data_IF_475723264719
#
_entry.id   IF_475723264719
#
_cell.length_a   1.000
_cell.length_b   1.000
_cell.length_c   1.000
_cell.angle_alpha   90.00
_cell.angle_beta   90.00
_cell.angle_gamma   90.00
#
_symmetry.space_group_name_H-M   'P 1'
#
loop_
_entity.id
_entity.type
_entity.pdbx_description
1 polymer ?
#
# COMPACT_ATOMS: atom_id res chain seq x y z
N UNK A 1 0.99 -15.13 17.87
CA UNK A 1 0.62 -13.49 17.46
C UNK A 1 1.58 -12.69 17.93
N UNK A 2 1.64 -11.76 17.56
CA UNK A 2 2.88 -10.60 17.95
C UNK A 2 2.74 -9.28 17.32
N UNK A 3 3.77 -8.34 16.98
CA UNK A 3 3.24 -7.00 17.32
C UNK A 3 3.89 -6.54 15.29
N UNK A 4 2.73 -5.67 14.80
CA UNK A 4 2.25 -5.59 13.49
C UNK A 4 2.36 -4.67 13.30
N UNK A 5 3.06 -3.89 12.34
CA UNK A 5 2.60 -2.56 11.71
C UNK A 5 1.13 -2.13 10.40
N UNK A 6 0.50 -1.45 10.60
CA UNK A 6 -0.05 -0.86 9.32
C UNK A 6 0.02 0.59 9.08
N UNK A 7 0.42 0.83 7.61
CA UNK A 7 1.21 2.13 7.02
C UNK A 7 0.04 2.64 5.79
N UNK A 8 -0.35 3.61 5.81
CA UNK A 8 -0.95 4.39 4.69
C UNK A 8 -0.77 5.53 4.53
N UNK A 9 -0.52 6.05 2.99
CA UNK A 9 0.46 7.35 2.42
C UNK A 9 -1.18 8.61 2.53
N UNK A 10 -0.57 9.81 3.41
CA UNK A 10 -1.58 10.79 3.28
C UNK A 10 -0.58 12.12 3.23
N UNK A 11 -1.58 12.98 2.45
CA UNK A 11 -0.65 14.37 2.35
C UNK A 11 0.37 14.93 3.12
N UNK A 12 1.48 14.96 2.50
CA UNK A 12 3.12 15.26 3.13
C UNK A 12 3.35 14.21 4.18
N UNK A 13 3.10 12.93 4.15
CA UNK A 13 2.91 11.94 4.98
C UNK A 13 2.89 10.71 4.76
N UNK A 14 3.19 9.89 6.30
CA UNK A 14 2.46 8.20 6.26
C UNK A 14 1.54 8.98 7.23
N UNK A 15 0.19 7.55 8.02
CA UNK A 15 -0.20 7.45 8.74
C UNK A 15 0.13 5.96 9.33
N UNK A 16 0.57 5.78 11.02
CA UNK A 16 1.20 4.56 11.12
C UNK A 16 0.29 3.96 12.01
N UNK A 17 -0.13 2.88 12.13
CA UNK A 17 -0.76 1.78 13.31
C UNK A 17 0.27 0.71 13.78
N UNK A 18 0.55 0.71 15.13
CA UNK A 18 1.17 -0.24 15.40
C UNK A 18 0.08 -1.11 16.68
N UNK A 19 0.33 -2.39 16.60
CA UNK A 19 -0.72 -3.49 17.50
C UNK A 19 -0.08 -4.69 17.87
N UNK A 20 -0.49 -4.98 19.04
CA UNK A 20 -0.24 -6.06 19.25
C UNK A 20 -1.21 -7.31 19.24
N UNK A 21 -1.24 -8.05 17.97
CA UNK A 21 -2.03 -9.06 17.86
C UNK A 21 -2.72 -10.08 18.93
N UNK A 22 -1.65 -10.33 19.51
CA UNK A 22 -1.85 -11.50 20.38
C UNK A 22 -2.58 -10.63 21.51
N UNK A 23 -2.50 -9.38 22.12
CA UNK A 23 -2.89 -8.75 23.34
C UNK A 23 -3.89 -8.17 22.57
N UNK A 24 -4.16 -7.93 21.30
CA UNK A 24 -5.64 -6.96 21.17
C UNK A 24 -5.38 -5.33 21.28
N UNK A 25 -4.37 -5.14 21.46
CA UNK A 25 -3.28 -4.00 21.79
C UNK A 25 -2.83 -2.82 20.83
N UNK A 26 -3.72 -1.67 21.08
CA UNK A 26 -2.88 -0.78 20.05
C UNK A 26 -1.84 0.24 21.00
N UNK A 27 -0.38 -0.13 20.51
CA UNK A 27 0.51 0.47 20.83
C UNK A 27 1.36 1.66 20.59
N UNK A 28 0.85 2.01 19.31
CA UNK A 28 1.39 3.27 18.62
C UNK A 28 0.21 3.70 17.66
N UNK A 29 -0.10 4.88 17.49
CA UNK A 29 -1.01 5.82 16.40
C UNK A 29 -0.06 7.38 16.26
N UNK A 30 0.72 7.34 15.12
CA UNK A 30 1.31 8.24 14.46
C UNK A 30 0.94 8.60 13.02
N UNK A 31 0.94 10.27 12.87
CA UNK A 31 1.36 10.75 11.27
C UNK A 31 2.54 11.08 11.76
N UNK A 32 3.39 10.41 10.10
CA UNK A 32 4.84 11.07 10.10
C UNK A 32 4.69 11.44 8.82
N UNK A 33 5.81 12.64 8.75
CA UNK A 33 5.62 13.60 7.60
C UNK A 33 7.03 12.94 6.74
N UNK A 34 6.83 13.57 5.78
CA UNK A 34 7.85 13.41 4.71
C UNK A 34 7.16 12.09 3.71
N UNK A 35 7.06 12.21 2.39
CA UNK A 35 7.42 11.13 1.82
C UNK A 35 8.39 10.77 0.94
N UNK A 36 9.46 11.00 1.44
CA UNK A 36 10.88 10.98 0.46
C UNK A 36 11.50 9.70 0.75
N UNK A 37 13.00 9.32 0.82
CA UNK A 37 13.63 8.42 1.67
C UNK A 37 13.85 8.44 3.32
N UNK A 38 13.94 9.80 3.31
CA UNK A 38 14.03 10.36 4.96
C UNK A 38 12.77 10.06 5.47
N UNK A 39 11.79 10.09 5.48
CA UNK A 39 10.44 10.24 6.01
C UNK A 39 10.45 8.59 5.47
N UNK A 40 10.72 7.95 4.66
CA UNK A 40 10.35 6.39 5.01
C UNK A 40 10.97 5.84 5.58
N UNK A 41 12.57 5.97 5.77
CA UNK A 41 13.55 5.70 6.43
C UNK A 41 12.75 5.81 8.18
N UNK A 42 12.26 7.09 8.61
CA UNK A 42 11.85 7.27 9.90
C UNK A 42 10.44 6.43 10.33
N UNK A 43 9.62 6.45 9.58
CA UNK A 43 8.62 5.84 9.43
C UNK A 43 9.20 3.92 9.94
N UNK A 44 10.12 3.42 8.75
CA UNK A 44 9.99 2.50 9.02
C UNK A 44 11.26 1.65 10.37
N UNK A 45 11.76 2.38 10.78
CA UNK A 45 12.84 2.66 11.95
C UNK A 45 11.74 2.38 12.99
N UNK A 46 11.15 4.03 12.99
CA UNK A 46 9.99 3.46 14.42
C UNK A 46 9.18 2.40 14.32
N UNK A 47 8.94 1.57 13.15
CA UNK A 47 8.50 0.01 13.21
C UNK A 47 9.15 -0.59 13.70
N UNK A 48 10.13 -0.93 13.09
CA UNK A 48 11.37 -1.41 13.56
C UNK A 48 11.17 -1.78 15.57
N UNK A 49 12.04 -0.02 16.00
CA UNK A 49 12.26 -0.39 17.39
C UNK A 49 11.16 -0.29 17.68
N UNK A 50 9.67 0.02 17.84
CA UNK A 50 8.30 -1.10 18.17
C UNK A 50 8.35 -2.55 18.33
N UNK A 51 9.77 -3.37 17.47
CA UNK A 51 9.20 -4.83 17.66
C UNK A 51 8.65 -5.29 16.67
N UNK A 52 8.08 -4.30 15.24
CA UNK A 52 7.14 -4.80 14.62
C UNK A 52 7.76 -6.26 13.59
N UNK A 53 7.08 -7.65 13.59
CA UNK A 53 7.62 -8.76 13.00
C UNK A 53 6.99 -8.57 11.36
N UNK A 54 6.15 -7.90 11.55
CA UNK A 54 5.31 -7.59 10.16
C UNK A 54 5.11 -5.89 9.26
N UNK A 55 4.99 -5.30 8.70
CA UNK A 55 4.96 -3.74 8.39
C UNK A 55 4.34 -3.94 7.31
N UNK A 56 2.81 -3.55 6.61
CA UNK A 56 1.54 -3.56 5.62
C UNK A 56 1.46 -2.45 5.46
N UNK A 57 2.32 -1.79 4.58
CA UNK A 57 2.06 -1.02 3.56
C UNK A 57 1.05 -0.81 2.26
N UNK A 58 0.19 0.29 2.23
CA UNK A 58 -0.31 0.45 1.20
C UNK A 58 0.06 1.27 -0.08
N UNK A 59 1.25 1.01 -0.58
CA UNK A 59 2.17 1.01 -1.67
C UNK A 59 2.11 0.13 -2.65
N UNK A 60 2.58 0.23 -3.64
CA UNK A 60 3.14 -0.85 -3.87
C UNK A 60 4.95 -0.65 -4.04
N UNK A 61 4.97 -2.25 -4.34
CA UNK A 61 6.46 -2.85 -3.66
C UNK A 61 7.08 -3.66 -4.86
N UNK A 62 7.85 -3.64 -5.48
CA UNK A 62 8.80 -4.42 -6.51
C UNK A 62 8.03 -3.51 -7.82
N UNK A 63 8.37 -2.72 -8.54
CA UNK A 63 8.44 -1.89 -9.41
C UNK A 63 8.99 -3.08 -10.45
N UNK A 64 7.93 -3.19 -11.73
CA UNK A 64 8.47 -3.79 -12.95
C UNK A 64 9.39 -3.14 -13.87
N UNK A 65 10.11 -3.90 -13.97
CA UNK A 65 11.29 -3.69 -15.58
C UNK A 65 10.35 -3.38 -16.53
N UNK A 66 8.87 -4.60 -16.77
CA UNK A 66 8.15 -4.74 -18.12
C UNK A 66 7.49 -5.08 -17.74
N UNK A 67 5.89 -4.76 -18.94
CA UNK A 67 4.60 -5.06 -18.47
C UNK A 67 4.08 -4.92 -17.31
N UNK A 68 2.97 -5.44 -16.46
CA UNK A 68 2.10 -5.02 -15.72
C UNK A 68 2.56 -6.09 -14.59
N UNK A 69 2.94 -6.24 -13.42
CA UNK A 69 3.11 -7.01 -12.04
C UNK A 69 2.28 -7.70 -11.86
N UNK A 70 2.32 -8.95 -11.87
CA UNK A 70 1.43 -9.82 -11.65
C UNK A 70 0.67 -9.64 -10.35
N UNK A 71 1.26 -9.33 -9.39
CA UNK A 71 0.33 -8.70 -8.45
C UNK A 71 -0.74 -8.05 -8.16
N UNK A 72 -0.95 -6.73 -9.50
CA UNK A 72 -1.96 -5.93 -9.81
C UNK A 72 -2.68 -6.11 -10.30
N UNK A 73 -2.50 -7.26 -11.45
CA UNK A 73 -3.28 -8.14 -12.32
C UNK A 73 -4.47 -8.84 -11.72
N UNK A 74 -3.72 -9.88 -10.30
CA UNK A 74 -4.00 -10.54 -9.85
C UNK A 74 -5.05 -10.09 -8.77
N UNK A 75 -4.79 -8.85 -8.20
CA UNK A 75 -5.47 -8.18 -7.40
C UNK A 75 -6.37 -7.63 -8.08
N UNK A 76 -6.88 -6.60 -9.09
CA UNK A 76 -7.88 -6.89 -10.06
C UNK A 76 -8.80 -7.94 -10.54
N UNK A 77 -8.19 -8.78 -10.74
CA UNK A 77 -9.20 -10.36 -11.08
C UNK A 77 -10.07 -10.79 -9.20
N UNK A 78 -9.01 -10.38 -8.10
CA UNK A 78 -10.37 -10.67 -7.35
C UNK A 78 -10.99 -9.63 -6.81
N UNK A 79 -10.66 -8.86 -7.16
CA UNK A 79 -11.56 -7.34 -6.74
C UNK A 79 -13.22 -7.60 -8.31
N UNK A 80 -13.00 -8.17 -8.80
CA UNK A 80 -13.84 -8.35 -9.68
C UNK A 80 -14.54 -6.88 -9.97
N UNK A 81 -15.26 -6.40 -10.02
CA UNK A 81 -16.13 -4.91 -10.30
C UNK A 81 -15.85 -3.99 -9.63
N UNK A 82 -14.90 -4.27 -8.87
CA UNK A 82 -14.03 -3.15 -7.82
C UNK A 82 -12.78 -2.81 -8.65
N UNK A 83 -12.20 -3.58 -9.37
CA UNK A 83 -11.07 -3.39 -9.96
C UNK A 83 -10.15 -2.40 -10.31
N UNK A 84 -10.99 -0.73 -10.26
CA UNK A 84 -10.73 0.13 -10.79
C UNK A 84 -10.22 0.75 -9.71
N UNK A 85 -9.91 0.31 -8.58
CA UNK A 85 -9.14 0.56 -7.13
C UNK A 85 -8.04 0.19 -7.12
N UNK A 86 -7.01 -0.84 -7.79
CA UNK A 86 -5.85 -1.04 -7.83
C UNK A 86 -5.59 -0.44 -8.91
N UNK A 87 -4.86 0.69 -9.19
CA UNK A 87 -3.73 1.16 -9.79
C UNK A 87 -2.75 0.30 -10.62
N UNK A 88 -2.31 0.15 -11.98
CA UNK A 88 -1.32 -0.56 -12.63
C UNK A 88 0.10 -0.18 -12.11
N UNK A 89 0.58 -0.96 -10.99
CA UNK A 89 2.39 -0.15 -10.90
C UNK A 89 3.24 0.22 -12.20
N UNK A 90 3.69 1.38 -12.52
CA UNK A 90 4.64 1.28 -13.77
C UNK A 90 6.20 1.69 -13.39
N UNK A 91 7.07 1.00 -14.43
CA UNK A 91 8.64 1.13 -14.33
C UNK A 91 8.53 2.27 -13.25
N UNK A 92 9.90 2.34 -12.38
CA UNK A 92 10.74 2.82 -11.91
C UNK A 92 10.99 4.31 -12.64
N UNK A 93 11.89 4.29 -13.94
CA UNK A 93 12.12 5.24 -14.79
C UNK A 93 10.85 6.26 -15.34
N UNK A 94 9.51 5.27 -15.49
CA UNK A 94 8.39 5.90 -15.66
C UNK A 94 7.82 6.60 -14.51
N UNK A 95 7.91 6.56 -13.46
CA UNK A 95 7.63 7.18 -11.78
C UNK A 95 8.31 8.43 -12.18
N UNK A 96 10.05 8.28 -12.24
CA UNK A 96 10.88 9.11 -12.20
C UNK A 96 10.87 10.04 -12.59
N UNK A 97 9.58 10.65 -13.74
CA UNK A 97 9.57 11.47 -14.55
C UNK A 97 8.61 12.59 -14.14
N UNK A 98 9.54 13.76 -14.44
CA UNK A 98 9.23 15.16 -13.50
C UNK A 98 8.01 15.31 -13.87
N UNK A 99 7.42 15.52 -15.14
CA UNK A 99 6.04 15.86 -15.85
C UNK A 99 4.88 14.35 -15.73
N UNK A 100 3.91 14.60 -15.70
CA UNK A 100 2.79 13.55 -16.18
C UNK A 100 2.73 12.92 -17.44
N UNK A 101 3.23 14.21 -18.39
CA UNK A 101 3.03 14.40 -19.97
C UNK A 101 4.21 13.38 -20.35
N UNK A 102 5.57 13.66 -19.66
CA UNK A 102 6.90 13.04 -20.11
C UNK A 102 6.61 11.71 -19.21
N UNK A 103 6.27 11.41 -18.19
CA UNK A 103 5.44 9.77 -17.50
C UNK A 103 4.77 9.08 -18.82
N UNK A 104 3.82 9.62 -19.06
CA UNK A 104 2.91 8.99 -20.11
C UNK A 104 3.40 8.76 -21.08
N UNK A 105 4.21 9.47 -21.78
CA UNK A 105 5.27 9.19 -23.05
C UNK A 105 6.15 7.98 -22.76
N UNK A 106 7.15 7.89 -21.90
CA UNK A 106 7.96 7.12 -21.47
C UNK A 106 7.13 5.69 -20.95
N UNK A 107 6.12 5.94 -20.23
CA UNK A 107 5.12 4.74 -19.84
C UNK A 107 4.99 4.04 -21.57
N UNK A 108 4.03 4.53 -22.70
CA UNK A 108 4.20 4.08 -24.16
C UNK A 108 5.00 3.37 -24.51
N UNK A 109 6.41 3.77 -24.25
CA UNK A 109 7.79 3.43 -24.95
C UNK A 109 7.81 1.95 -24.04
N UNK A 110 7.85 1.93 -22.79
CA UNK A 110 8.41 0.89 -22.03
C UNK A 110 6.94 0.10 -21.77
N UNK A 111 5.85 0.41 -22.21
CA UNK A 111 4.77 -0.95 -22.02
C UNK A 111 4.41 -1.30 -23.54
N UNK A 112 4.75 -1.23 -24.68
CA UNK A 112 4.45 -1.37 -25.39
C UNK A 112 3.25 -0.96 -25.97
N UNK A 113 3.21 0.44 -26.06
CA UNK A 113 1.92 1.39 -26.12
C UNK A 113 0.64 1.88 -25.26
N UNK A 114 0.98 0.94 -23.71
CA UNK A 114 -0.08 0.87 -22.44
C UNK A 114 0.40 2.04 -22.29
N UNK A 115 -0.67 2.68 -21.60
CA UNK A 115 -0.69 4.01 -20.91
C UNK A 115 -0.58 4.05 -19.88
N UNK A 116 -0.20 5.21 -18.47
CA UNK A 116 -0.26 5.80 -17.29
C UNK A 116 -1.23 6.49 -16.76
N UNK A 117 -2.15 5.70 -15.83
CA UNK A 117 -3.27 6.45 -15.07
C UNK A 117 -2.29 7.57 -14.31
N UNK A 118 -3.36 8.95 -14.31
CA UNK A 118 -2.61 10.08 -13.24
C UNK A 118 -2.97 9.84 -11.97
N UNK A 119 -3.70 8.92 -11.35
CA UNK A 119 -3.83 8.46 -10.25
C UNK A 119 -2.23 7.39 -9.74
N UNK A 120 -2.20 6.62 -10.83
CA UNK A 120 -0.88 5.39 -10.71
C UNK A 120 0.94 6.97 -10.78
N UNK A 121 0.81 8.31 -11.66
CA UNK A 121 1.40 9.04 -11.72
C UNK A 121 1.33 10.03 -10.28
N UNK A 122 0.10 10.49 -9.38
CA UNK A 122 0.43 10.70 -8.46
C UNK A 122 0.53 10.39 -6.86
N UNK A 123 0.76 8.92 -7.11
CA UNK A 123 1.61 8.30 -5.77
C UNK A 123 2.88 8.23 -5.59
N UNK A 124 3.76 8.90 -7.23
CA UNK A 124 4.89 8.17 -7.37
C UNK A 124 5.99 8.38 -6.61
N UNK A 125 6.06 9.45 -5.78
CA UNK A 125 6.99 10.07 -4.64
C UNK A 125 7.50 9.00 -3.84
N UNK A 126 6.31 8.99 -2.73
CA UNK A 126 6.13 7.33 -2.17
C UNK A 126 6.44 6.24 -2.29
N UNK A 127 5.99 5.98 -3.35
CA UNK A 127 6.66 4.75 -4.27
C UNK A 127 8.28 4.62 -4.70
N UNK A 128 8.49 5.75 -4.74
CA UNK A 128 9.84 5.53 -5.10
C UNK A 128 10.73 5.57 -3.98
N UNK A 129 10.25 6.68 -2.81
CA UNK A 129 10.76 6.24 -1.38
C UNK A 129 10.72 5.10 -0.99
N UNK A 130 9.35 4.80 -0.69
CA UNK A 130 9.74 3.19 -0.58
C UNK A 130 10.58 2.12 -0.85
N UNK A 131 10.61 2.16 -2.72
CA UNK A 131 11.72 1.42 -3.44
C UNK A 131 13.08 1.62 -2.87
N UNK A 132 13.56 2.96 -3.05
CA UNK A 132 14.90 2.85 -2.25
C UNK A 132 15.49 2.74 -0.80
N UNK A 133 14.29 2.83 0.02
CA UNK A 133 14.72 2.42 1.81
C UNK A 133 14.94 0.82 1.05
N UNK A 134 13.90 0.17 0.58
CA UNK A 134 13.61 -1.54 0.43
C UNK A 134 15.53 -1.64 0.00
N UNK A 135 15.63 -0.92 -1.07
CA UNK A 135 16.96 -1.23 -1.73
C UNK A 135 18.46 -1.23 -0.67
N UNK A 136 18.17 -0.46 0.35
CA UNK A 136 19.49 -0.30 1.17
C UNK A 136 19.38 -1.12 2.61
N UNK A 137 18.03 -1.27 3.13
CA UNK A 137 17.95 -1.87 4.20
C UNK A 137 17.16 -3.41 3.80
N UNK A 138 17.88 -4.50 4.55
CA UNK A 138 17.84 -5.53 4.62
C UNK A 138 16.43 -5.93 5.43
N UNK A 139 16.56 -5.42 7.16
CA UNK A 139 15.11 -5.34 7.88
C UNK A 139 13.78 -4.81 7.07
N UNK A 140 14.28 -3.83 6.62
CA UNK A 140 13.15 -3.66 5.51
C UNK A 140 12.46 -4.44 4.22
N UNK A 141 13.47 -5.32 3.94
CA UNK A 141 12.80 -6.18 2.47
C UNK A 141 12.76 -7.48 3.68
N UNK A 142 13.18 -7.58 4.58
CA UNK A 142 12.25 -8.89 5.42
C UNK A 142 10.83 -8.78 6.20
N UNK A 143 10.90 -7.22 6.62
CA UNK A 143 9.55 -6.80 7.27
C UNK A 143 8.77 -6.40 6.85
N UNK A 144 8.85 -5.49 5.57
CA UNK A 144 8.27 -4.97 4.40
C UNK A 144 6.95 -5.45 3.47
N UNK A 145 5.64 -5.27 4.05
CA UNK A 145 4.75 -6.25 2.50
C UNK A 145 3.97 -5.17 2.11
N UNK A 146 3.95 -5.49 0.73
CA UNK A 146 2.13 -4.61 0.25
C UNK A 146 1.29 -5.41 0.95
N UNK A 147 0.57 -4.03 1.14
CA UNK A 147 -1.05 -4.26 1.51
C UNK A 147 -2.09 -3.65 0.76
N UNK A 148 -3.04 -4.15 -0.11
CA UNK A 148 -4.23 -3.48 -0.28
C UNK A 148 -5.64 -3.47 0.15
N UNK A 149 -5.87 -2.07 0.98
CA UNK A 149 -6.76 -2.05 2.25
C UNK A 149 -8.06 -2.79 1.85
N UNK A 150 -8.79 -3.12 0.69
CA UNK A 150 -9.86 -3.54 0.16
C UNK A 150 -9.70 -5.23 0.13
N UNK A 151 -8.24 -5.72 -0.12
CA UNK A 151 -8.27 -7.05 -0.24
C UNK A 151 -8.02 -7.77 1.11
N UNK A 152 -7.42 -6.77 1.65
CA UNK A 152 -7.60 -7.62 3.01
C UNK A 152 -8.86 -7.22 3.89
N UNK A 153 -9.82 -6.51 3.85
CA UNK A 153 -11.07 -6.18 3.98
C UNK A 153 -12.18 -7.61 3.58
N UNK A 154 -11.97 -7.41 2.18
CA UNK A 154 -12.54 -9.13 1.78
C UNK A 154 -11.96 -10.43 2.56
N UNK A 155 -10.41 -10.42 2.45
CA UNK A 155 -9.99 -11.53 3.68
C UNK A 155 -10.56 -11.51 4.87
N UNK A 156 -10.64 -10.49 5.32
CA UNK A 156 -10.78 -10.09 7.01
C UNK A 156 -12.40 -10.95 7.12
N UNK A 157 -13.33 -10.76 6.26
CA UNK A 157 -14.59 -11.20 6.13
C UNK A 157 -14.66 -12.37 5.41
N UNK A 158 -14.06 -13.12 5.06
CA UNK A 158 -13.99 -14.29 4.44
C UNK A 158 -14.68 -14.24 2.90
N UNK A 159 -14.23 -13.18 2.22
CA UNK A 159 -15.47 -12.81 1.31
C UNK A 159 -14.63 -13.04 -0.45
N UNK A 160 -15.19 -14.20 -1.27
CA UNK A 160 -14.84 -14.59 -2.41
C UNK A 160 -14.30 -13.54 -3.39
N UNK A 161 -13.66 -13.83 -4.41
CA UNK A 161 -13.28 -12.91 -5.84
C UNK A 161 -14.66 -12.13 -6.22
N UNK A 162 -14.61 -10.97 -6.82
CA UNK A 162 -16.08 -10.34 -7.20
C UNK A 162 -16.38 -9.70 -6.11
N UNK A 163 -16.52 -9.90 -5.13
CA UNK A 163 -17.11 -9.87 -3.51
C UNK A 163 -16.69 -8.85 -3.05
N UNK A 164 -16.55 -7.45 -3.69
CA UNK A 164 -15.45 -6.40 -2.80
C UNK A 164 -16.83 -5.66 -1.72
N UNK A 165 -16.35 -5.18 -0.37
CA UNK A 165 -17.35 -4.19 0.30
C UNK A 165 -17.61 -3.53 -0.87
N UNK A 166 -19.05 -2.64 0.59
CA UNK A 166 -19.25 -1.31 -0.18
C UNK A 166 -18.36 -0.18 -0.13
N UNK A 167 -18.99 0.64 -0.77
CA UNK A 167 -17.77 1.64 -0.98
C UNK A 167 -17.45 2.69 0.30
N UNK A 168 -16.13 2.77 0.74
CA UNK A 168 -16.14 3.12 1.99
C UNK A 168 -16.92 4.86 1.99
N UNK A 169 -17.46 5.13 1.54
CA UNK A 169 -17.83 6.36 0.96
C UNK A 169 -19.12 6.48 1.23
N UNK A 170 -19.91 5.10 1.84
CA UNK A 170 -21.58 5.19 2.36
C UNK A 170 -21.44 4.76 3.43
N UNK A 171 -22.34 4.30 4.73
CA UNK A 171 -22.74 4.35 5.91
C UNK A 171 -22.52 2.85 5.60
N UNK A 172 -22.48 1.95 5.05
CA UNK A 172 -22.75 0.49 5.15
C UNK A 172 -21.11 0.03 5.04
N UNK A 173 -20.56 0.70 3.99
CA UNK A 173 -19.36 0.41 3.55
C UNK A 173 -18.39 1.12 4.67
N UNK A 174 -18.60 1.70 5.52
CA UNK A 174 -17.59 2.04 7.02
C UNK A 174 -18.55 1.16 7.70
N UNK A 175 -19.53 0.74 8.04
CA UNK A 175 -20.10 -0.14 8.86
C UNK A 175 -19.00 -1.44 9.05
N UNK A 176 -18.87 -2.05 7.92
CA UNK A 176 -18.60 -3.38 6.98
C UNK A 176 -16.79 -3.14 7.89
N UNK A 177 -16.24 -2.21 7.58
CA UNK A 177 -15.30 -2.16 7.87
C UNK A 177 -14.70 -2.33 9.17
N UNK A 178 -15.71 -1.22 9.80
CA UNK A 178 -15.47 -1.30 11.37
C UNK A 178 -15.70 -2.73 12.12
N UNK A 179 -16.87 -3.43 11.73
CA UNK A 179 -16.82 -4.55 11.87
C UNK A 179 -16.21 -5.69 11.82
N UNK A 180 -15.52 -5.15 10.56
CA UNK A 180 -14.20 -6.60 10.46
C UNK A 180 -12.94 -6.46 11.06
N UNK A 181 -12.44 -4.99 11.91
CA UNK A 181 -11.76 -4.60 12.85
C UNK A 181 -12.15 -4.87 13.39
N UNK A 182 -12.89 -4.33 14.34
CA UNK A 182 -13.93 -5.19 16.16
C UNK A 182 -13.31 -6.41 16.21
N UNK A 183 -13.25 -7.70 15.05
CA UNK A 183 -12.57 -8.92 15.16
C UNK A 183 -11.46 -8.92 15.84
N UNK A 184 -10.45 -8.29 15.03
CA UNK A 184 -8.99 -8.22 15.38
C UNK A 184 -8.78 -6.93 16.40
N UNK A 185 -9.09 -6.25 16.98
CA UNK A 185 -9.08 -5.02 18.28
C UNK A 185 -10.18 -4.80 18.46
N UNK A 186 -10.87 -5.64 20.08
CA UNK A 186 -11.58 -5.52 20.24
C UNK A 186 -12.05 -4.20 21.56
N UNK A 187 -11.09 -3.44 21.47
CA UNK A 187 -11.22 -1.66 22.06
C UNK A 187 -10.14 -0.90 21.73
#
# INVERSE_FOLDING_TARGET
MGIVAGVDGRRGGWALVVVDVGAGLVLDVAELPGQDAAGATALLTRCRDAGARAVGVDAPIGLPDRAWRPADLQAKRRLGRAQARVFLTAPREVLAEPTYAGARARCRVAMYGKGLSAQAYCIRGPVLALDDVLATSSWSREHVVEVHPELSFMAMTARGPGDALASKRTATGVEQRLAALATWLPG
#
